data_IF_835345284491
#
_entry.id   IF_835345284491
#
_cell.length_a   1.000
_cell.length_b   1.000
_cell.length_c   1.000
_cell.angle_alpha   90.00
_cell.angle_beta   90.00
_cell.angle_gamma   90.00
#
_symmetry.space_group_name_H-M   'P 1'
#
loop_
_entity.id
_entity.type
_entity.pdbx_description
1 polymer ?
#
# COMPACT_ATOMS: atom_id res chain seq x y z
N UNK A 1 -8.96 37.84 -18.48
CA UNK A 1 -10.00 36.53 -17.34
C UNK A 1 -9.20 35.36 -18.39
N UNK A 2 -8.38 35.07 -17.66
CA UNK A 2 -7.70 33.10 -17.97
C UNK A 2 -8.74 32.48 -17.47
N UNK A 3 -9.27 31.64 -18.62
CA UNK A 3 -10.54 30.73 -18.30
C UNK A 3 -10.54 29.20 -18.22
N UNK A 4 -8.71 29.14 -17.76
CA UNK A 4 -8.26 27.55 -17.81
C UNK A 4 -8.44 27.20 -16.41
N UNK A 5 -9.76 26.23 -16.42
CA UNK A 5 -9.59 25.43 -15.24
C UNK A 5 -9.18 23.97 -15.67
N UNK A 6 -8.31 23.75 -14.05
CA UNK A 6 -7.83 22.29 -14.18
C UNK A 6 -7.91 21.14 -14.93
N UNK A 7 -7.64 20.69 -16.06
CA UNK A 7 -7.57 19.36 -17.14
C UNK A 7 -7.59 18.22 -16.33
N UNK A 8 -6.33 18.04 -15.61
CA UNK A 8 -6.03 16.85 -14.83
C UNK A 8 -5.51 17.33 -13.14
N UNK A 9 -5.79 16.09 -12.19
CA UNK A 9 -4.96 16.29 -11.35
C UNK A 9 -4.52 14.70 -10.58
N UNK A 10 -3.75 14.55 -10.06
CA UNK A 10 -3.25 13.63 -8.88
C UNK A 10 -2.70 14.12 -7.96
N UNK A 11 -3.01 12.60 -7.24
CA UNK A 11 -1.91 12.66 -6.05
C UNK A 11 -0.68 11.85 -6.16
N UNK A 12 0.46 12.16 -5.79
CA UNK A 12 1.54 11.13 -5.52
C UNK A 12 2.12 11.36 -4.31
N UNK A 13 2.10 9.85 -4.26
CA UNK A 13 2.33 9.33 -3.08
C UNK A 13 3.95 8.33 -3.33
N UNK A 14 4.94 8.72 -1.82
CA UNK A 14 6.15 8.28 -1.78
C UNK A 14 5.93 7.69 -0.50
N UNK A 15 6.82 6.66 0.02
CA UNK A 15 6.98 5.68 0.92
C UNK A 15 7.92 7.11 1.72
N UNK A 16 7.87 7.80 3.08
CA UNK A 16 8.52 8.51 4.13
C UNK A 16 10.01 7.78 4.79
N UNK A 17 9.72 6.11 4.90
CA UNK A 17 10.71 6.14 5.33
C UNK A 17 11.76 5.25 3.91
N UNK A 18 13.18 5.29 4.55
CA UNK A 18 14.22 5.34 3.78
C UNK A 18 14.34 3.41 3.44
N UNK A 19 14.13 2.75 2.37
CA UNK A 19 14.34 1.66 2.44
C UNK A 19 15.19 1.36 1.58
N UNK A 20 15.67 -0.17 1.69
CA UNK A 20 17.26 -0.64 1.76
C UNK A 20 17.75 -0.35 0.12
N UNK A 21 19.06 0.11 0.01
CA UNK A 21 19.53 0.50 -0.99
C UNK A 21 19.14 -0.24 -2.17
N UNK A 22 18.97 -2.17 -2.19
CA UNK A 22 18.81 -2.99 -2.88
C UNK A 22 17.21 -3.55 -2.54
N UNK A 23 16.64 -2.33 -2.12
CA UNK A 23 15.21 -3.23 -1.77
C UNK A 23 14.22 -3.61 -3.10
N UNK A 24 13.78 -4.37 -3.55
CA UNK A 24 12.85 -4.89 -3.95
C UNK A 24 11.69 -5.21 -4.13
N UNK A 25 10.79 -3.97 -4.49
CA UNK A 25 9.41 -3.73 -3.88
C UNK A 25 8.54 -4.30 -4.82
N UNK A 26 7.12 -5.27 -4.78
CA UNK A 26 6.76 -5.89 -5.67
C UNK A 26 5.58 -4.83 -6.78
N UNK A 27 5.49 -3.95 -5.34
CA UNK A 27 4.44 -2.81 -5.78
C UNK A 27 4.57 -1.09 -5.67
N UNK A 28 4.34 -0.82 -6.58
CA UNK A 28 4.51 0.68 -6.77
C UNK A 28 3.78 1.61 -5.47
N UNK A 29 3.84 2.81 -6.20
CA UNK A 29 2.75 3.80 -4.95
C UNK A 29 1.44 3.56 -5.98
N UNK A 30 0.44 3.75 -5.05
CA UNK A 30 -0.59 3.62 -5.37
C UNK A 30 -1.79 4.29 -6.35
N UNK A 31 -2.30 4.84 -7.18
CA UNK A 31 -2.53 5.77 -8.26
C UNK A 31 -3.46 6.07 -7.46
N UNK A 32 -3.58 7.37 -7.20
CA UNK A 32 -4.98 8.45 -6.78
C UNK A 32 -5.29 9.43 -7.99
N UNK A 33 -6.09 9.31 -8.74
CA UNK A 33 -6.75 10.04 -9.50
C UNK A 33 -7.17 11.51 -9.00
N UNK A 34 -7.44 12.67 -9.10
CA UNK A 34 -8.31 13.59 -8.18
C UNK A 34 -9.54 13.85 -9.05
N UNK A 35 -10.89 14.12 -8.63
CA UNK A 35 -11.75 14.82 -8.63
C UNK A 35 -11.05 16.35 -9.26
N UNK A 36 -11.82 16.77 -10.15
CA UNK A 36 -11.92 17.96 -10.45
C UNK A 36 -12.54 18.88 -10.06
N UNK A 37 -12.79 20.71 -9.29
CA UNK A 37 -13.34 21.15 -9.59
C UNK A 37 -14.21 21.74 -10.98
N UNK A 38 -15.49 22.14 -10.51
CA UNK A 38 -16.70 22.46 -11.75
C UNK A 38 -16.15 23.55 -12.04
N UNK A 39 -15.66 23.98 -13.74
CA UNK A 39 -15.70 25.11 -14.19
C UNK A 39 -16.88 26.26 -13.84
N UNK A 40 -16.23 27.65 -13.48
CA UNK A 40 -17.16 28.69 -13.16
C UNK A 40 -17.53 28.49 -11.84
N UNK A 41 -17.54 27.30 -11.23
CA UNK A 41 -18.12 27.16 -9.86
C UNK A 41 -17.60 27.79 -8.72
N UNK A 42 -18.30 29.03 -8.35
CA UNK A 42 -17.42 29.97 -6.84
C UNK A 42 -17.37 28.53 -5.59
N UNK A 43 -16.46 28.45 -5.54
CA UNK A 43 -15.74 28.13 -3.83
C UNK A 43 -16.32 26.96 -3.41
N UNK A 44 -16.38 25.46 -4.10
CA UNK A 44 -16.74 24.55 -3.77
C UNK A 44 -14.94 23.75 -3.96
N UNK A 45 -14.20 23.50 -3.44
CA UNK A 45 -13.49 22.61 -3.47
C UNK A 45 -14.00 21.12 -3.94
N UNK A 46 -13.22 20.23 -4.54
CA UNK A 46 -13.54 19.34 -5.61
C UNK A 46 -12.63 18.48 -4.08
N UNK A 47 -13.43 17.13 -3.80
CA UNK A 47 -13.07 15.99 -2.81
C UNK A 47 -13.15 14.71 -3.44
N UNK A 48 -12.18 14.28 -3.66
CA UNK A 48 -11.61 12.82 -3.81
C UNK A 48 -11.53 11.63 -2.67
N UNK A 49 -12.56 10.55 -2.57
CA UNK A 49 -12.08 9.49 -1.91
C UNK A 49 -11.71 8.31 -2.21
N UNK A 50 -10.38 7.42 -1.82
CA UNK A 50 -9.90 6.24 -2.52
C UNK A 50 -10.28 5.13 -1.04
N UNK A 51 -10.08 4.28 -1.45
CA UNK A 51 -9.78 3.20 -0.26
C UNK A 51 -8.60 2.74 -0.47
N UNK A 52 -7.39 2.59 0.44
CA UNK A 52 -6.46 2.47 0.20
C UNK A 52 -5.69 1.25 1.45
N UNK A 53 -7.13 1.15 2.23
CA UNK A 53 -6.51 0.65 3.42
C UNK A 53 -5.80 -1.13 2.95
N UNK A 54 -5.97 -1.42 1.68
CA UNK A 54 -5.81 -2.68 1.12
C UNK A 54 -4.74 -2.89 1.15
N UNK A 55 -3.97 -2.19 0.54
CA UNK A 55 -2.42 -1.46 -0.08
C UNK A 55 -1.37 -1.82 0.48
N UNK A 56 0.10 -2.24 0.31
CA UNK A 56 0.93 -3.12 0.46
C UNK A 56 1.33 -1.74 1.73
N UNK A 57 1.37 -0.67 1.18
CA UNK A 57 1.72 0.47 2.11
C UNK A 57 0.98 0.94 2.96
N UNK A 58 -0.33 0.24 3.45
CA UNK A 58 -1.03 0.66 4.74
C UNK A 58 -0.60 0.41 6.26
N UNK A 59 -0.63 1.81 6.88
CA UNK A 59 0.26 1.61 8.29
C UNK A 59 1.53 2.45 7.88
N UNK A 60 1.92 2.27 6.95
CA UNK A 60 3.23 2.74 6.83
C UNK A 60 3.19 4.51 6.74
N UNK A 61 4.44 5.01 6.64
CA UNK A 61 4.60 6.09 6.93
C UNK A 61 4.43 7.04 5.34
N UNK A 62 3.90 8.51 4.53
CA UNK A 62 3.72 8.45 3.42
C UNK A 62 3.99 9.92 3.28
N UNK A 63 4.95 10.22 2.21
CA UNK A 63 4.64 11.86 1.33
C UNK A 63 3.57 11.34 0.41
N UNK A 64 2.76 13.17 0.71
CA UNK A 64 1.16 13.18 -0.09
C UNK A 64 1.65 14.37 -0.75
N UNK A 65 1.76 14.55 -2.35
CA UNK A 65 2.18 15.80 -3.28
C UNK A 65 0.77 15.88 -3.90
N UNK A 66 -0.05 17.11 -4.24
CA UNK A 66 -0.90 16.88 -4.66
C UNK A 66 -0.13 17.87 -6.43
N UNK A 67 -0.70 17.24 -7.61
CA UNK A 67 -0.32 17.90 -8.97
C UNK A 67 -1.46 17.93 -9.57
N UNK A 68 -1.57 19.48 -10.22
CA UNK A 68 -2.54 19.67 -11.32
C UNK A 68 -1.94 20.06 -12.89
N UNK A 69 -2.56 19.86 -13.78
CA UNK A 69 -2.37 20.36 -14.88
C UNK A 69 -3.63 21.44 -15.86
N UNK A 70 -3.47 22.08 -16.27
CA UNK A 70 -4.28 22.96 -16.70
C UNK A 70 -4.46 22.62 -18.34
N UNK A 71 -5.69 23.12 -19.07
CA UNK A 71 -5.73 22.85 -20.23
C UNK A 71 -4.48 23.31 -21.20
N UNK A 72 -3.75 24.26 -21.02
CA UNK A 72 -2.46 24.93 -21.57
C UNK A 72 -1.55 23.95 -20.91
N UNK A 73 -1.38 22.93 -20.29
CA UNK A 73 -0.31 22.30 -20.21
C UNK A 73 0.15 22.89 -19.18
N UNK A 74 0.23 23.94 -17.89
CA UNK A 74 0.62 24.40 -17.28
C UNK A 74 0.83 22.76 -15.99
N UNK A 75 1.54 22.85 -15.00
CA UNK A 75 1.72 22.32 -14.07
C UNK A 75 1.35 22.68 -12.92
N UNK A 76 0.93 22.71 -11.45
CA UNK A 76 1.11 23.14 -10.40
C UNK A 76 1.15 22.46 -9.42
N UNK A 77 2.25 22.46 -8.01
CA UNK A 77 2.29 21.30 -7.05
C UNK A 77 2.17 21.95 -6.00
N UNK A 78 1.33 21.47 -4.89
CA UNK A 78 1.21 21.49 -3.59
C UNK A 78 2.86 21.08 -2.54
N UNK A 79 2.36 21.99 -1.69
CA UNK A 79 3.85 21.28 -0.74
C UNK A 79 2.90 19.92 -0.26
N UNK A 80 4.65 18.94 0.00
CA UNK A 80 4.33 17.97 0.65
C UNK A 80 3.92 17.54 1.94
N UNK A 81 3.27 16.87 2.43
CA UNK A 81 3.03 16.25 3.80
C UNK A 81 3.07 14.79 3.81
N UNK A 82 3.69 15.01 5.51
CA UNK A 82 3.27 13.69 5.66
C UNK A 82 2.33 13.44 6.24
N UNK A 83 1.82 11.51 6.46
CA UNK A 83 0.73 11.22 7.22
C UNK A 83 1.11 9.52 6.80
N UNK A 84 0.60 9.20 8.16
CA UNK A 84 0.00 7.71 8.08
C UNK A 84 -0.78 7.45 7.21
N UNK A 85 -0.83 6.70 6.24
CA UNK A 85 -1.35 5.64 5.40
C UNK A 85 -2.31 4.84 6.31
N UNK A 86 -4.02 5.36 5.95
CA UNK A 86 -5.09 4.16 6.62
C UNK A 86 -4.58 2.46 6.24
N UNK A 87 -5.05 1.51 7.64
CA UNK A 87 -4.75 0.70 7.02
C UNK A 87 -6.21 0.11 7.80
N UNK A 88 -6.35 -1.10 7.88
CA UNK A 88 -7.47 -1.94 8.04
C UNK A 88 -7.75 -2.77 9.67
N UNK A 89 -8.04 -1.98 11.41
CA UNK A 89 -7.73 -3.28 11.94
C UNK A 89 -7.85 -4.48 12.25
N UNK A 90 -6.56 -4.89 12.98
CA UNK A 90 -6.80 -5.95 12.83
C UNK A 90 -6.95 -6.61 14.76
N UNK A 91 -8.03 -7.28 15.18
CA UNK A 91 -8.18 -7.46 16.54
C UNK A 91 -7.25 -8.80 16.76
N UNK A 92 -7.40 -9.67 15.83
CA UNK A 92 -7.05 -10.83 16.32
C UNK A 92 -5.41 -10.79 15.85
N UNK A 93 -4.42 -11.47 16.55
CA UNK A 93 -2.87 -11.06 16.51
C UNK A 93 -2.57 -11.82 15.31
N UNK A 94 -3.47 -13.26 15.22
CA UNK A 94 -2.69 -14.29 14.09
C UNK A 94 -2.79 -13.56 12.68
N UNK A 95 -4.03 -12.82 12.31
CA UNK A 95 -4.60 -11.94 11.00
C UNK A 95 -3.60 -10.59 11.41
N UNK A 96 -2.81 -9.67 12.35
CA UNK A 96 -2.13 -9.19 12.53
C UNK A 96 -0.66 -9.06 11.62
N UNK A 97 -0.56 -10.36 12.38
CA UNK A 97 1.22 -10.65 12.26
C UNK A 97 1.07 -11.48 10.21
N UNK A 98 0.08 -11.79 10.22
CA UNK A 98 -0.13 -12.41 8.88
C UNK A 98 0.02 -11.05 7.40
N UNK A 99 -0.82 -10.00 7.85
CA UNK A 99 -0.92 -8.64 7.43
C UNK A 99 0.86 -8.18 7.03
N UNK A 100 1.15 -7.87 8.39
CA UNK A 100 2.73 -7.50 8.62
C UNK A 100 3.45 -8.20 7.67
N UNK A 101 3.33 -9.34 7.44
CA UNK A 101 4.26 -10.09 6.65
C UNK A 101 4.10 -9.93 5.01
N UNK A 102 3.05 -9.86 4.71
CA UNK A 102 2.45 -9.25 3.31
C UNK A 102 2.88 -8.02 2.93
N UNK A 103 3.12 -6.87 4.04
CA UNK A 103 3.54 -6.13 3.80
C UNK A 103 4.95 -5.60 3.75
N UNK A 104 6.05 -6.40 4.26
CA UNK A 104 7.56 -6.88 4.51
C UNK A 104 7.66 -7.41 3.33
N UNK A 105 6.87 -8.53 2.81
CA UNK A 105 6.79 -9.10 1.10
C UNK A 105 6.74 -7.68 0.11
N UNK A 106 5.82 -7.16 0.57
CA UNK A 106 5.54 -6.56 -0.42
C UNK A 106 6.25 -5.28 -0.65
N UNK A 107 6.71 -5.00 0.12
CA UNK A 107 7.87 -3.52 0.14
C UNK A 107 9.26 -4.10 -0.35
N UNK A 108 9.41 -5.14 -0.02
CA UNK A 108 10.76 -5.86 -0.04
C UNK A 108 10.82 -7.34 -0.41
N UNK A 109 10.99 -8.36 -1.84
CA UNK A 109 11.01 -9.46 -1.87
C UNK A 109 11.92 -10.52 -1.84
N UNK A 110 13.43 -9.45 -1.18
CA UNK A 110 14.02 -9.75 -0.28
C UNK A 110 14.02 -10.69 0.69
N UNK A 111 12.96 -10.17 1.21
CA UNK A 111 12.52 -10.66 2.68
C UNK A 111 11.90 -12.07 2.69
N UNK A 112 11.67 -12.55 1.66
CA UNK A 112 11.15 -13.91 1.67
C UNK A 112 11.25 -14.88 2.50
N UNK A 113 13.27 -14.99 2.58
CA UNK A 113 13.87 -16.15 3.72
C UNK A 113 12.89 -15.75 5.14
N UNK A 114 13.00 -14.39 5.47
CA UNK A 114 12.59 -13.91 6.88
C UNK A 114 10.58 -14.10 6.88
N UNK A 115 10.05 -13.81 6.08
CA UNK A 115 8.36 -14.38 6.06
C UNK A 115 8.17 -15.64 6.11
N UNK A 116 9.17 -16.56 5.27
CA UNK A 116 9.63 -17.87 5.47
C UNK A 116 9.49 -18.51 7.19
N UNK A 117 10.64 -18.13 7.65
CA UNK A 117 11.02 -18.05 8.94
C UNK A 117 9.37 -17.72 9.99
N UNK A 118 8.96 -16.36 9.71
CA UNK A 118 8.03 -16.10 10.56
C UNK A 118 6.72 -16.66 10.69
N UNK A 119 6.52 -17.37 9.12
CA UNK A 119 5.80 -18.37 8.90
C UNK A 119 5.79 -19.67 9.81
N UNK A 120 7.35 -19.74 9.61
CA UNK A 120 7.03 -21.44 10.65
C UNK A 120 7.39 -21.39 12.00
N UNK A 121 7.45 -19.74 12.58
CA UNK A 121 7.14 -19.75 13.58
C UNK A 121 6.07 -20.16 14.62
N UNK A 122 5.06 -19.38 13.54
CA UNK A 122 3.87 -19.24 14.01
C UNK A 122 3.06 -20.22 13.76
N UNK A 123 3.77 -21.71 12.91
CA UNK A 123 2.87 -22.80 12.87
C UNK A 123 3.81 -23.65 13.65
N UNK A 124 4.63 -23.49 14.24
CA UNK A 124 5.70 -24.55 15.45
C UNK A 124 4.49 -25.32 16.52
N UNK A 125 3.66 -24.41 16.87
CA UNK A 125 2.74 -25.09 18.00
C UNK A 125 1.21 -24.90 17.50
N UNK A 126 1.05 -25.47 16.38
CA UNK A 126 -0.29 -24.82 15.74
C UNK A 126 -1.66 -25.18 17.00
N UNK A 127 -1.73 -26.04 18.02
CA UNK A 127 -2.62 -26.40 18.73
C UNK A 127 -2.99 -25.19 19.99
N UNK A 128 -1.84 -24.09 20.30
CA UNK A 128 -1.54 -23.65 20.90
C UNK A 128 -2.19 -21.67 20.54
N UNK A 129 -1.82 -21.87 19.19
CA UNK A 129 -1.72 -21.04 17.86
C UNK A 129 -3.00 -20.98 17.26
N UNK A 130 -3.97 -21.66 16.85
CA UNK A 130 -5.09 -21.84 15.78
C UNK A 130 -6.04 -22.44 17.24
N UNK A 131 -7.21 -21.56 16.91
CA UNK A 131 -8.66 -21.64 17.44
C UNK A 131 -9.27 -22.65 16.17
N UNK A 132 -8.49 -22.64 14.98
CA UNK A 132 -9.51 -23.22 13.89
C UNK A 132 -8.39 -23.82 12.97
N UNK A 133 -8.19 -24.88 12.94
CA UNK A 133 -7.16 -25.51 11.88
C UNK A 133 -7.58 -25.86 10.42
N UNK A 134 -8.33 -24.88 10.22
CA UNK A 134 -8.56 -24.26 8.78
C UNK A 134 -7.58 -23.31 8.52
N UNK A 135 -7.37 -22.61 9.55
CA UNK A 135 -6.59 -21.03 9.31
C UNK A 135 -5.09 -21.46 9.08
N UNK A 136 -5.14 -22.34 10.32
CA UNK A 136 -3.05 -23.16 10.33
C UNK A 136 -3.39 -23.94 8.59
N UNK A 137 -3.81 -24.26 7.98
CA UNK A 137 -4.01 -25.12 6.72
C UNK A 137 -4.00 -23.89 5.60
N UNK A 138 -4.55 -23.24 5.82
CA UNK A 138 -4.28 -22.00 4.89
C UNK A 138 -2.98 -21.00 4.98
N UNK A 139 -2.35 -21.29 6.04
CA UNK A 139 -1.15 -20.65 6.15
C UNK A 139 -0.04 -21.52 6.04
N UNK A 140 -0.12 -22.65 5.65
CA UNK A 140 0.68 -23.60 5.39
C UNK A 140 0.51 -23.87 3.81
N UNK A 141 -0.61 -23.62 3.38
CA UNK A 141 -0.70 -23.74 1.27
C UNK A 141 -0.24 -22.18 1.29
N UNK A 142 -0.33 -21.05 2.07
CA UNK A 142 0.82 -19.39 1.30
C UNK A 142 2.11 -19.97 2.27
N UNK A 143 2.09 -20.36 2.58
CA UNK A 143 4.13 -20.56 2.87
C UNK A 143 4.66 -22.11 2.06
N UNK A 144 3.74 -22.49 1.43
CA UNK A 144 3.93 -23.74 0.46
C UNK A 144 4.87 -22.77 -1.13
N UNK A 145 3.16 -21.99 -1.33
CA UNK A 145 3.58 -21.18 -2.67
C UNK A 145 4.34 -20.11 -2.70
N UNK A 146 4.67 -19.93 -1.46
CA UNK A 146 6.00 -18.47 -0.92
C UNK A 146 7.16 -19.46 -1.07
N UNK A 147 7.50 -20.63 -0.45
CA UNK A 147 8.18 -21.25 -0.66
C UNK A 147 8.99 -21.63 -2.01
N UNK A 148 8.01 -22.10 -3.11
CA UNK A 148 8.03 -22.15 -4.23
C UNK A 148 7.63 -21.31 -4.98
N UNK A 149 7.96 -19.93 -5.17
CA UNK A 149 7.90 -18.61 -6.10
C UNK A 149 9.37 -18.07 -6.19
N UNK A 150 9.40 -18.21 -7.62
CA UNK A 150 10.46 -18.26 -8.13
C UNK A 150 11.29 -16.71 -8.85
N UNK A 151 9.85 -15.91 -8.93
CA UNK A 151 9.49 -14.87 -9.77
C UNK A 151 8.43 -13.70 -9.30
N UNK A 152 8.65 -12.54 -9.27
CA UNK A 152 7.62 -11.53 -8.86
C UNK A 152 6.11 -11.76 -8.75
N UNK A 153 5.78 -12.33 -10.10
CA UNK A 153 4.23 -12.46 -10.44
C UNK A 153 3.57 -13.81 -9.18
N UNK A 154 4.74 -15.04 -9.04
CA UNK A 154 4.01 -15.42 -8.09
C UNK A 154 4.45 -15.33 -6.42
N UNK A 155 5.25 -13.48 -6.44
CA UNK A 155 5.49 -13.33 -5.18
C UNK A 155 4.40 -12.41 -4.55
N UNK A 156 3.57 -11.86 -5.70
CA UNK A 156 2.68 -10.99 -5.66
C UNK A 156 0.80 -11.72 -4.67
#
# INVERSE_FOLDING_TARGET
DDDYGAASAKAELALADTQAPNAHPLYGPPDMPLALPRRGGKGNAAKTSKDLTEHVWSGGSIKLTLTATDDAGHTATSETKTLVMPERPFANPLARAVIEQRRMLGLDANSKPRVLELMDAITLRPEDTFDNMAHYLAIMSARSRLKMADNDDQLR
#
